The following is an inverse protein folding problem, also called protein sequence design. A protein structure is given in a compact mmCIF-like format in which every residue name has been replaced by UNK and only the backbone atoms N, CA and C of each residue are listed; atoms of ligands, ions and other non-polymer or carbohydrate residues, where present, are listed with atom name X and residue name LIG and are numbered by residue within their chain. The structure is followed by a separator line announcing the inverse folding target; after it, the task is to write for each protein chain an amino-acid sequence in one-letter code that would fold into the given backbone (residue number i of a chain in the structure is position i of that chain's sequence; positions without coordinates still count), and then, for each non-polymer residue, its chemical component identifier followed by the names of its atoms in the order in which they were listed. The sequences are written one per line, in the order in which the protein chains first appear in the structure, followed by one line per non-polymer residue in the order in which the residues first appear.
data_IF_479217000695
#
_entry.id   IF_479217000695
#
_cell.length_a   1.000
_cell.length_b   1.000
_cell.length_c   1.000
_cell.angle_alpha   90.00
_cell.angle_beta   90.00
_cell.angle_gamma   90.00
#
_symmetry.space_group_name_H-M   'P 1'
#
loop_
_entity.id
_entity.type
_entity.pdbx_description
1 polymer ?
#
# COMPACT_ATOMS: atom_id res chain seq x y z
N UNK A 1 -13.92 6.20 6.25
CA UNK A 1 -13.25 5.34 6.93
C UNK A 1 -13.47 5.71 8.41
N UNK A 2 -13.72 4.80 9.22
CA UNK A 2 -13.32 4.97 10.73
C UNK A 2 -12.78 5.17 11.00
N UNK A 3 -11.94 3.68 10.70
CA UNK A 3 -10.66 3.49 11.59
C UNK A 3 -9.88 3.39 11.03
N UNK A 4 -9.45 5.02 10.94
CA UNK A 4 -7.95 5.46 10.31
C UNK A 4 -6.74 4.92 11.06
N UNK A 5 -7.10 3.74 11.54
CA UNK A 5 -5.69 3.29 12.49
C UNK A 5 -4.40 3.23 11.73
N UNK A 6 -3.41 3.99 12.31
CA UNK A 6 -2.19 3.41 11.81
C UNK A 6 -1.26 2.03 12.07
N UNK A 7 -1.63 1.36 11.45
CA UNK A 7 -1.39 -0.26 11.99
C UNK A 7 0.15 -0.77 12.41
N UNK A 8 1.32 -0.03 11.74
CA UNK A 8 2.26 -0.11 11.51
C UNK A 8 2.90 1.43 11.75
N UNK A 9 3.54 1.14 12.89
CA UNK A 9 4.40 2.50 13.20
C UNK A 9 5.88 2.79 13.46
N UNK A 10 6.70 3.03 13.12
CA UNK A 10 7.93 3.14 13.18
C UNK A 10 9.03 3.35 11.81
N UNK A 11 9.85 3.13 12.09
CA UNK A 11 10.85 2.80 11.07
C UNK A 11 11.11 1.32 10.83
N UNK A 12 11.17 1.04 9.87
CA UNK A 12 12.01 -0.29 9.33
C UNK A 12 13.36 -0.71 8.96
N UNK A 13 13.95 -1.66 9.50
CA UNK A 13 13.24 -3.20 10.31
C UNK A 13 13.23 -2.87 11.68
N UNK A 14 13.69 -1.78 12.33
CA UNK A 14 13.08 -1.77 13.51
C UNK A 14 13.09 0.01 14.37
N UNK A 15 11.95 0.24 14.75
CA UNK A 15 11.01 -0.67 15.75
C UNK A 15 9.81 -1.41 15.00
N UNK A 16 9.63 -1.15 13.85
CA UNK A 16 9.08 -2.21 12.74
C UNK A 16 9.45 -3.09 12.33
N UNK A 17 9.12 -4.63 12.42
CA UNK A 17 9.41 -5.81 11.54
C UNK A 17 8.84 -5.72 10.21
N UNK A 18 10.07 -6.40 9.15
CA UNK A 18 8.77 -5.98 8.10
C UNK A 18 8.13 -6.91 7.93
N UNK A 19 7.38 -7.63 8.35
CA UNK A 19 6.33 -8.55 8.94
C UNK A 19 4.99 -7.19 8.95
N UNK A 20 5.74 -6.89 10.19
CA UNK A 20 4.58 -5.80 10.54
C UNK A 20 4.28 -4.92 9.25
N UNK A 21 5.20 -4.25 9.01
CA UNK A 21 5.49 -3.64 8.24
C UNK A 21 4.85 -3.95 6.97
N UNK A 22 4.68 -5.14 6.26
CA UNK A 22 4.00 -5.82 4.98
C UNK A 22 2.56 -5.78 5.33
N UNK A 23 2.21 -6.19 6.59
CA UNK A 23 0.87 -6.14 6.98
C UNK A 23 0.46 -4.69 7.11
N UNK A 24 0.86 -3.69 7.53
CA UNK A 24 0.20 -2.26 7.36
C UNK A 24 0.06 -2.03 6.14
N UNK A 25 1.16 -2.33 4.96
CA UNK A 25 0.88 -2.26 3.58
C UNK A 25 -0.61 -2.80 3.22
N UNK A 26 -0.95 -4.14 3.43
CA UNK A 26 -1.80 -4.86 3.20
C UNK A 26 -3.29 -3.75 3.83
N UNK A 27 -3.22 -2.98 4.61
CA UNK A 27 -4.20 -2.59 5.32
C UNK A 27 -4.15 -1.30 4.53
N UNK A 28 -3.24 -0.43 4.15
CA UNK A 28 -3.25 0.61 3.49
C UNK A 28 -4.00 0.25 2.36
N UNK A 29 -3.64 -1.06 1.39
CA UNK A 29 -5.03 -1.11 0.33
C UNK A 29 -5.96 -1.44 0.63
N UNK A 30 -6.12 -2.03 1.54
CA UNK A 30 -7.99 -2.20 1.91
C UNK A 30 -8.42 -0.64 1.98
N UNK A 31 -7.80 -0.45 2.55
CA UNK A 31 -8.14 1.60 2.95
C UNK A 31 -8.43 2.07 1.77
N UNK A 32 -7.60 2.18 0.63
CA UNK A 32 -7.83 2.44 -0.31
C UNK A 32 -8.93 1.83 -1.14
N UNK A 33 -9.35 0.85 -1.11
CA UNK A 33 -10.09 0.58 -2.01
C UNK A 33 -11.64 0.64 -1.51
N UNK A 34 -11.98 0.90 0.18
CA UNK A 34 -12.82 1.39 0.61
C UNK A 34 -12.78 3.10 0.29
N UNK A 35 -12.24 3.41 0.17
CA UNK A 35 -12.01 5.25 -0.14
C UNK A 35 -12.85 5.18 -1.96
N UNK A 36 -11.90 3.94 -2.56
CA UNK A 36 -12.77 3.61 -4.29
C UNK A 36 -13.45 3.30 -4.49
N UNK A 37 -14.38 2.74 -3.81
CA UNK A 37 -15.85 2.07 -3.13
C UNK A 37 -16.60 3.23 -3.20
N UNK A 38 -16.39 3.58 -1.97
CA UNK A 38 -17.06 5.03 -1.88
C UNK A 38 -17.31 5.91 -2.82
N UNK A 39 -16.45 6.21 -3.61
CA UNK A 39 -16.37 7.26 -4.67
C UNK A 39 -16.69 6.78 -5.99
N UNK A 40 -16.52 5.77 -6.51
CA UNK A 40 -16.85 4.94 -7.47
C UNK A 40 -18.04 4.33 -7.18
N UNK A 41 -18.87 4.14 -6.39
CA UNK A 41 -20.05 3.48 -5.93
C UNK A 41 -19.94 1.42 -5.93
N UNK A 42 -18.74 1.33 -6.71
CA UNK A 42 -18.77 -0.28 -7.11
C UNK A 42 -16.83 -0.10 -7.45
N UNK A 43 -16.52 -1.20 -7.15
CA UNK A 43 -15.27 -1.32 -7.38
C UNK A 43 -15.07 -2.04 -8.99
N UNK A 44 -16.38 -2.46 -9.41
CA UNK A 44 -16.17 -3.35 -10.67
C UNK A 44 -16.29 -2.32 -11.44
N UNK A 45 -15.97 -0.41 -11.53
CA UNK A 45 -15.68 -0.27 -12.06
C UNK A 45 -14.58 0.14 -12.50
N UNK A 46 -13.38 -0.46 -12.03
CA UNK A 46 -11.81 -0.06 -12.02
C UNK A 46 -11.67 -1.36 -13.02
N UNK A 47 -11.05 -0.95 -13.98
CA UNK A 47 -10.69 -1.60 -14.93
C UNK A 47 -9.30 -2.18 -15.01
N UNK A 48 -8.54 -1.69 -13.94
CA UNK A 48 -7.03 -1.97 -14.04
C UNK A 48 -6.42 -0.94 -13.32
N UNK A 49 -5.81 -1.69 -12.12
CA UNK A 49 -4.53 -1.22 -11.64
C UNK A 49 -3.19 -0.76 -12.51
N UNK A 50 -2.82 0.52 -12.65
CA UNK A 50 -2.42 1.03 -13.89
C UNK A 50 -0.94 1.15 -12.74
N UNK A 51 -0.80 1.65 -11.66
CA UNK A 51 0.82 1.70 -11.00
C UNK A 51 0.52 1.58 -9.49
N UNK A 52 1.44 1.32 -8.32
CA UNK A 52 1.49 1.56 -7.17
C UNK A 52 2.85 2.12 -6.87
N UNK A 53 2.70 3.15 -5.70
CA UNK A 53 3.73 3.65 -5.71
C UNK A 53 3.85 3.45 -3.83
N UNK A 54 5.28 2.63 -3.40
CA UNK A 54 4.99 2.43 -2.35
C UNK A 54 5.94 3.24 -1.42
N UNK A 55 6.36 4.02 -0.31
CA UNK A 55 6.88 4.52 0.32
C UNK A 55 7.13 3.65 1.55
N UNK A 56 8.52 3.49 2.31
CA UNK A 56 8.83 2.86 3.36
C UNK A 56 9.36 3.73 4.54
N UNK A 57 9.14 3.93 5.38
CA UNK A 57 10.11 4.49 6.03
C UNK A 57 10.98 3.60 6.56
N UNK A 58 12.38 3.73 6.30
CA UNK A 58 13.76 3.39 6.44
C UNK A 58 14.62 4.07 7.07
N UNK A 59 15.34 2.50 7.83
CA UNK A 59 16.71 2.82 8.63
C UNK A 59 17.87 2.87 7.53
N UNK A 60 18.77 3.76 7.79
CA UNK A 60 19.50 3.55 6.82
C UNK A 60 19.96 2.42 6.54
N UNK A 61 20.58 2.36 5.42
CA UNK A 61 20.53 0.55 5.01
C UNK A 61 20.09 -0.43 4.77
N UNK A 62 19.06 -0.53 5.27
CA UNK A 62 17.46 -1.29 4.76
C UNK A 62 17.42 -0.63 3.65
N UNK A 63 17.19 -2.21 2.91
CA UNK A 63 16.88 -2.10 0.85
C UNK A 63 15.72 -3.15 0.76
N UNK A 64 15.04 -3.82 1.54
CA UNK A 64 14.12 -4.45 1.27
C UNK A 64 13.01 -3.78 1.28
N UNK A 65 12.68 -2.51 1.15
CA UNK A 65 11.28 -1.90 0.57
C UNK A 65 10.24 -2.72 0.21
N UNK A 66 11.22 -3.49 -0.98
CA UNK A 66 10.17 -4.02 -2.11
C UNK A 66 9.26 -5.14 -1.33
N UNK A 67 9.53 -5.63 -0.24
CA UNK A 67 9.22 -7.08 0.49
C UNK A 67 7.97 -6.65 1.98
N UNK A 68 8.10 -5.32 1.73
CA UNK A 68 7.11 -4.45 2.85
C UNK A 68 6.04 -4.08 1.61
N UNK A 69 6.24 -3.81 0.70
CA UNK A 69 5.14 -3.68 -0.51
C UNK A 69 4.37 -4.73 -1.12
N UNK A 70 5.23 -5.56 -1.21
CA UNK A 70 4.22 -7.10 -1.89
C UNK A 70 3.11 -7.24 -0.74
N UNK A 71 3.38 -6.89 0.99
CA UNK A 71 1.70 -6.83 1.19
C UNK A 71 0.66 -6.28 0.41
N UNK A 72 0.75 -5.33 0.03
CA UNK A 72 -0.24 -4.35 -0.83
C UNK A 72 -0.25 -5.45 -1.99
N UNK A 73 0.94 -5.14 -2.73
CA UNK A 73 0.88 -6.03 -4.11
C UNK A 73 -0.21 -6.94 -4.28
N UNK A 74 0.41 -7.92 -3.65
CA UNK A 74 0.17 -9.24 -3.74
C UNK A 74 -1.52 -9.91 -3.42
N UNK A 75 -1.77 -8.52 -2.34
CA UNK A 75 -3.48 -7.91 -2.04
C UNK A 75 -3.93 -8.26 -3.40
N UNK A 76 -3.41 -6.64 -3.78
CA UNK A 76 -4.40 -6.70 -4.90
C UNK A 76 -4.60 -7.36 -6.04
N UNK A 77 -3.30 -8.57 -6.08
CA UNK A 77 -3.62 -9.52 -7.28
C UNK A 77 -4.73 -10.37 -6.86
N UNK A 78 -4.31 -10.82 -5.19
CA UNK A 78 -5.36 -12.07 -5.00
C UNK A 78 -7.02 -11.49 -5.32
N UNK A 79 -6.71 -9.85 -5.11
CA UNK A 79 -8.53 -9.76 -4.89
C UNK A 79 -9.09 -9.62 -6.69
N UNK A 80 -8.08 -9.39 -7.41
CA UNK A 80 -8.99 -8.71 -8.60
C UNK A 80 -8.39 -9.58 -9.75
N UNK A 81 -6.88 -10.23 -9.54
CA UNK A 81 -6.79 -11.04 -10.58
C UNK A 81 -5.52 -10.08 -11.93
N UNK A 82 -5.70 -10.61 -12.62
CA UNK A 82 -5.60 -9.66 -13.86
C UNK A 82 -5.08 -8.15 -13.48
N UNK A 83 -7.18 -7.37 -13.48
CA UNK A 83 -7.08 -6.26 -12.79
C UNK A 83 -6.16 -5.91 -11.99
N UNK A 84 -5.57 -6.70 -11.21
CA UNK A 84 -4.95 -6.26 -10.00
C UNK A 84 -3.12 -5.77 -10.47
N UNK A 85 -3.14 -6.42 -11.87
CA UNK A 85 -1.58 -6.54 -11.95
C UNK A 85 -1.23 -4.68 -12.42
N UNK A 86 0.18 -4.07 -11.41
CA UNK A 86 0.49 -3.06 -11.99
C UNK A 86 2.17 -2.83 -12.05
N UNK A 87 2.26 -1.78 -12.40
CA UNK A 87 3.67 -0.90 -12.38
C UNK A 87 4.11 -0.59 -10.72
N UNK A 88 4.88 -0.78 -10.68
CA UNK A 88 5.76 0.10 -9.04
C UNK A 88 6.88 0.52 -8.86
N UNK A 89 6.18 1.18 -8.03
CA UNK A 89 8.34 1.96 -7.76
C UNK A 89 8.06 1.92 -5.87
N UNK A 90 9.01 1.66 -5.65
CA UNK A 90 9.12 1.67 -4.08
C UNK A 90 10.24 2.16 -3.56
N UNK A 91 10.24 2.50 -2.62
CA UNK A 91 11.48 4.08 -2.33
C UNK A 91 11.35 3.89 -0.66
N UNK A 92 12.59 4.56 -0.20
CA UNK A 92 12.24 4.08 0.63
C UNK A 92 12.42 6.10 1.31
N UNK A 93 11.90 6.22 2.70
CA UNK A 93 11.77 7.68 3.26
C UNK A 93 12.57 7.81 4.40
N UNK A 94 12.98 8.88 4.89
CA UNK A 94 13.65 8.90 6.32
C UNK A 94 12.14 9.22 6.83
N UNK A 95 11.40 9.86 7.18
CA UNK A 95 10.16 10.05 8.11
C UNK A 95 8.78 9.87 6.78
N UNK A 96 8.16 9.36 7.45
CA UNK A 96 6.86 9.82 6.95
C UNK A 96 5.26 10.56 8.13
N UNK A 97 4.28 10.91 7.60
CA UNK A 97 3.82 11.49 8.52
C UNK A 97 3.06 10.86 9.64
N UNK A 98 3.07 11.16 10.44
CA UNK A 98 2.42 10.11 11.84
C UNK A 98 3.06 8.91 12.12
N UNK A 99 4.81 8.99 11.97
CA UNK A 99 5.72 8.26 12.07
C UNK A 99 5.10 6.39 11.26
N UNK A 100 4.68 6.56 10.48
CA UNK A 100 3.86 5.86 9.85
C UNK A 100 4.94 4.82 8.89
N UNK A 101 4.93 3.63 8.96
CA UNK A 101 5.61 2.38 8.84
C UNK A 101 5.72 2.79 7.14
N UNK A 102 4.52 3.04 6.40
CA UNK A 102 4.84 2.62 4.84
C UNK A 102 3.63 3.41 4.89
N UNK A 103 3.64 3.95 3.22
CA UNK A 103 2.33 5.00 3.04
C UNK A 103 2.54 4.48 1.25
N UNK A 104 0.99 4.47 0.86
CA UNK A 104 0.68 3.52 -0.66
C UNK A 104 -0.04 4.78 -1.59
N UNK A 105 0.29 4.94 -2.91
CA UNK A 105 -0.66 5.37 -3.26
C UNK A 105 -0.85 4.70 -4.57
N UNK A 106 -2.04 5.13 -5.34
CA UNK A 106 -2.46 4.50 -6.65
C UNK A 106 -2.82 4.69 -7.72
N UNK A 107 -2.49 4.33 -8.70
CA UNK A 107 -3.03 5.18 -9.76
C UNK A 107 -4.05 3.64 -10.40
N UNK A 108 -5.31 3.92 -10.97
CA UNK A 108 -6.56 2.96 -11.32
C UNK A 108 -6.81 3.73 -12.70
N UNK A 109 -7.31 2.55 -13.73
CA UNK A 109 -8.21 3.01 -15.05
C UNK A 109 -9.58 2.55 -14.60
N UNK A 110 -10.37 3.45 -14.41
CA UNK A 110 -11.80 3.03 -14.43
C UNK A 110 -12.87 3.24 -15.67
N UNK A 111 -13.61 2.58 -15.41
CA UNK A 111 -14.83 2.70 -16.90
C UNK A 111 -16.10 3.53 -16.57
N UNK A 112 -16.55 4.41 -17.46
CA UNK A 112 -17.27 5.33 -17.66
C UNK A 112 -18.52 4.75 -17.00
#
# INVERSE_FOLDING_TARGET
VKERRVMAVGSVPSPCTIEKAAEGAKICAINILAHLKAHLGSLDKISKFVRVTGFVQSQSGFYKQPDVINGASDFLVEVFGEKGKHTRVVVGSYELPLDASVEIDVIVEVED
#
